data_IF_838116240840
#
_entry.id   IF_838116240840
#
_cell.length_a   1.000
_cell.length_b   1.000
_cell.length_c   1.000
_cell.angle_alpha   90.00
_cell.angle_beta   90.00
_cell.angle_gamma   90.00
#
_symmetry.space_group_name_H-M   'P 1'
#
loop_
_entity.id
_entity.type
_entity.pdbx_description
1 polymer ?
#
# COMPACT_ATOMS: atom_id res chain seq x y z
N UNK A 1 10.29 -13.41 -44.87
CA UNK A 1 10.26 -11.72 -44.52
C UNK A 1 10.13 -11.39 -42.96
N UNK A 2 11.62 -10.94 -42.63
CA UNK A 2 11.24 -10.30 -41.19
C UNK A 2 10.44 -8.60 -41.38
N UNK A 3 9.24 -9.14 -40.51
CA UNK A 3 8.30 -7.68 -40.72
C UNK A 3 8.60 -7.19 -39.50
N UNK A 4 9.17 -5.32 -40.13
CA UNK A 4 9.46 -4.34 -39.46
C UNK A 4 8.04 -3.92 -38.94
N UNK A 5 8.09 -4.18 -36.91
CA UNK A 5 7.36 -4.07 -36.33
C UNK A 5 7.71 -2.39 -36.84
N UNK A 6 7.17 -1.11 -36.84
CA UNK A 6 7.00 0.18 -36.64
C UNK A 6 6.49 0.23 -35.46
N UNK A 7 7.25 0.73 -34.51
CA UNK A 7 6.36 1.43 -33.13
C UNK A 7 5.50 2.17 -33.41
N UNK A 8 4.27 1.86 -33.18
CA UNK A 8 2.85 3.15 -33.14
C UNK A 8 3.89 4.26 -32.75
N UNK A 9 3.50 5.43 -33.50
CA UNK A 9 3.49 6.77 -33.34
C UNK A 9 3.32 7.02 -31.98
N UNK A 10 4.50 7.34 -30.90
CA UNK A 10 4.40 7.91 -29.81
C UNK A 10 3.41 9.51 -29.95
N UNK A 11 2.04 9.19 -29.59
CA UNK A 11 1.12 10.47 -29.57
C UNK A 11 1.66 11.15 -28.63
N UNK A 12 2.55 11.05 -27.77
CA UNK A 12 3.18 12.07 -26.52
C UNK A 12 4.12 12.85 -26.99
N UNK A 13 4.73 12.54 -28.37
CA UNK A 13 6.10 13.34 -28.82
C UNK A 13 5.73 15.08 -29.02
N UNK A 14 4.63 15.22 -29.31
CA UNK A 14 3.78 16.32 -29.55
C UNK A 14 2.86 17.32 -29.06
N UNK A 15 2.37 16.51 -28.18
CA UNK A 15 1.90 17.10 -27.06
C UNK A 15 2.43 17.98 -25.84
N UNK A 16 2.61 19.59 -25.94
CA UNK A 16 2.52 20.75 -25.08
C UNK A 16 1.66 20.15 -24.10
N UNK A 17 1.99 18.98 -23.33
CA UNK A 17 1.38 19.05 -21.92
C UNK A 17 1.31 20.07 -21.00
N UNK A 18 -0.32 20.65 -20.85
CA UNK A 18 0.01 21.70 -19.66
C UNK A 18 0.89 21.83 -18.91
N UNK A 19 1.79 22.74 -18.61
CA UNK A 19 2.70 23.52 -17.55
C UNK A 19 2.18 22.77 -16.03
N UNK A 20 1.30 22.34 -16.17
CA UNK A 20 0.43 22.33 -14.78
C UNK A 20 0.46 20.33 -14.46
N UNK A 21 1.28 20.37 -13.51
CA UNK A 21 1.67 19.10 -13.11
C UNK A 21 0.02 18.48 -12.22
N UNK A 22 -0.88 19.52 -11.91
CA UNK A 22 -2.07 19.38 -11.38
C UNK A 22 -3.06 18.53 -12.43
N UNK A 23 -2.66 18.74 -13.72
CA UNK A 23 -3.56 18.17 -14.95
C UNK A 23 -2.93 16.61 -15.24
N UNK A 24 -2.36 16.56 -15.27
CA UNK A 24 -1.23 15.13 -15.40
C UNK A 24 -1.67 14.17 -14.27
N UNK A 25 -1.89 14.66 -12.83
CA UNK A 25 -2.01 13.97 -11.30
C UNK A 25 -3.47 13.63 -11.91
N UNK A 26 -4.84 14.68 -12.30
CA UNK A 26 -6.21 14.47 -12.80
C UNK A 26 -6.21 13.21 -13.73
N UNK A 27 -5.39 13.52 -15.06
CA UNK A 27 -5.55 12.67 -16.26
C UNK A 27 -5.02 11.24 -14.94
N UNK A 28 -4.25 10.90 -14.61
CA UNK A 28 -3.53 9.93 -13.91
C UNK A 28 -4.83 9.24 -12.86
N UNK A 29 -5.39 9.84 -12.49
CA UNK A 29 -6.77 9.30 -11.36
C UNK A 29 -7.85 9.00 -12.39
N UNK A 30 -8.30 10.05 -13.37
CA UNK A 30 -9.35 9.90 -13.75
C UNK A 30 -8.77 8.59 -14.49
N UNK A 31 -7.86 8.38 -15.94
CA UNK A 31 -7.38 7.14 -16.18
C UNK A 31 -7.67 5.68 -15.40
N UNK A 32 -7.51 5.91 -13.84
CA UNK A 32 -7.43 4.58 -13.15
C UNK A 32 -9.05 4.44 -12.43
N UNK A 33 -9.82 5.21 -12.80
CA UNK A 33 -11.30 5.40 -12.61
C UNK A 33 -12.21 4.67 -13.66
N UNK A 34 -11.50 4.92 -14.90
CA UNK A 34 -12.21 4.52 -15.83
C UNK A 34 -11.68 3.68 -16.70
N UNK A 35 -10.74 2.30 -16.12
CA UNK A 35 -10.88 1.63 -16.47
C UNK A 35 -12.02 0.42 -16.30
N UNK A 36 -12.59 -0.14 -17.23
CA UNK A 36 -13.66 -1.27 -17.58
C UNK A 36 -13.39 -2.47 -16.39
N UNK A 37 -12.40 -2.29 -15.64
CA UNK A 37 -12.71 -3.27 -14.27
C UNK A 37 -11.57 -2.05 -13.75
N UNK A 38 -12.01 -1.98 -12.14
CA UNK A 38 -10.93 -1.48 -11.42
C UNK A 38 -9.81 -2.25 -11.06
N UNK A 39 -8.46 -1.54 -10.35
CA UNK A 39 -7.75 -2.46 -9.24
C UNK A 39 -7.80 -3.24 -8.37
N UNK A 40 -8.97 -2.52 -7.79
CA UNK A 40 -9.50 -3.87 -6.91
C UNK A 40 -10.87 -3.19 -7.06
N UNK A 41 -11.12 -5.36 -7.00
CA UNK A 41 -13.06 -5.26 -6.89
C UNK A 41 -13.33 -5.45 -5.47
N UNK A 42 -14.57 -5.49 -5.51
CA UNK A 42 -15.49 -5.55 -4.43
C UNK A 42 -14.53 -6.72 -3.09
N UNK A 43 -14.56 -8.15 -3.91
CA UNK A 43 -13.50 -9.25 -3.13
C UNK A 43 -12.07 -8.86 -2.84
N UNK A 44 -11.37 -7.88 -3.38
CA UNK A 44 -10.04 -7.64 -2.43
C UNK A 44 -9.72 -6.62 -1.97
N UNK A 45 -11.12 -5.75 -2.35
CA UNK A 45 -11.04 -4.60 -0.59
C UNK A 45 -11.22 -5.24 0.68
N UNK A 46 -12.21 -6.16 0.65
CA UNK A 46 -12.18 -7.24 1.90
C UNK A 46 -11.58 -8.01 2.31
N UNK A 47 -11.28 -8.52 1.09
CA UNK A 47 -9.43 -9.31 1.60
C UNK A 47 -8.82 -8.33 2.28
N UNK A 48 -8.45 -7.13 1.79
CA UNK A 48 -7.35 -6.20 2.44
C UNK A 48 -7.65 -6.18 3.77
N UNK A 49 -8.96 -6.02 3.92
CA UNK A 49 -9.84 -5.55 5.35
C UNK A 49 -9.90 -6.43 6.24
N UNK A 50 -9.74 -7.47 6.38
CA UNK A 50 -9.52 -8.44 6.46
C UNK A 50 -8.17 -8.78 7.16
N UNK A 51 -6.85 -8.99 6.15
CA UNK A 51 -6.07 -8.61 6.69
C UNK A 51 -5.19 -7.86 7.60
N UNK A 52 -5.98 -6.61 7.41
CA UNK A 52 -5.48 -5.57 8.16
C UNK A 52 -6.40 -5.29 9.70
N UNK A 53 -7.43 -5.87 9.36
CA UNK A 53 -8.13 -5.86 10.71
C UNK A 53 -8.05 -6.77 11.91
N UNK A 54 -7.30 -7.94 11.79
CA UNK A 54 -6.39 -9.16 11.99
C UNK A 54 -5.59 -8.66 13.08
N UNK A 55 -4.47 -7.14 12.48
CA UNK A 55 -3.12 -6.70 13.29
C UNK A 55 -3.94 -5.45 13.23
N UNK A 56 -5.02 -4.88 14.06
CA UNK A 56 -5.33 -4.12 14.79
C UNK A 56 -4.72 -2.62 15.17
N UNK A 57 -3.61 -2.89 15.48
CA UNK A 57 -2.41 -2.40 16.23
C UNK A 57 -1.34 -2.99 15.20
N UNK A 58 -0.34 -1.98 14.10
CA UNK A 58 0.87 -2.40 13.32
C UNK A 58 1.70 -3.06 14.21
N UNK A 59 1.68 -3.90 15.34
CA UNK A 59 2.46 -4.14 16.33
C UNK A 59 2.93 -5.30 16.06
N UNK A 60 2.83 -6.10 15.12
CA UNK A 60 3.56 -7.28 14.35
C UNK A 60 3.44 -6.38 12.81
N UNK A 61 4.51 -5.84 12.24
CA UNK A 61 4.95 -5.36 11.35
C UNK A 61 4.96 -6.86 10.07
N UNK A 62 5.89 -7.76 10.90
CA UNK A 62 6.22 -9.17 9.87
C UNK A 62 4.75 -9.52 9.38
N UNK A 63 3.91 -9.85 10.53
CA UNK A 63 2.82 -10.74 9.89
C UNK A 63 1.89 -9.76 9.10
N UNK A 64 1.79 -8.53 9.15
CA UNK A 64 1.15 -7.41 8.08
C UNK A 64 1.26 -7.31 7.36
N UNK A 65 2.88 -7.50 6.94
CA UNK A 65 3.98 -7.50 6.26
C UNK A 65 3.09 -8.52 5.02
N UNK A 66 3.54 -10.01 5.70
CA UNK A 66 3.55 -11.42 4.95
C UNK A 66 1.89 -11.44 4.51
N UNK A 67 1.08 -10.94 5.23
CA UNK A 67 -0.55 -10.88 4.88
C UNK A 67 -0.97 -9.95 3.88
N UNK A 68 -0.29 -8.44 3.49
CA UNK A 68 -0.32 -7.55 2.34
C UNK A 68 0.24 -8.24 1.44
N UNK A 69 1.63 -9.03 1.34
CA UNK A 69 2.16 -9.70 0.56
C UNK A 69 1.52 -10.96 -0.19
N UNK A 70 0.79 -11.93 0.75
CA UNK A 70 0.12 -12.44 0.18
C UNK A 70 -1.28 -11.86 -0.63
N UNK A 71 -1.93 -10.86 -0.27
CA UNK A 71 -3.10 -10.40 -0.79
C UNK A 71 -2.43 -10.01 -1.91
N UNK A 72 -1.73 -8.86 -2.13
CA UNK A 72 -1.11 -8.35 -3.49
C UNK A 72 -0.71 -9.72 -4.12
N UNK A 73 -0.38 -10.84 -4.39
CA UNK A 73 -0.03 -11.84 -5.24
C UNK A 73 -1.32 -12.41 -5.83
N UNK A 74 -2.59 -12.54 -4.72
CA UNK A 74 -4.05 -12.87 -5.79
C UNK A 74 -4.30 -12.09 -6.50
N UNK A 75 -4.35 -11.02 -6.71
CA UNK A 75 -4.46 -9.98 -7.39
C UNK A 75 -4.20 -10.42 -9.03
N UNK A 76 -4.78 -9.95 -10.00
CA UNK A 76 -4.01 -10.46 -11.34
C UNK A 76 -2.82 -9.93 -11.73
N UNK A 77 -2.15 -10.36 -12.60
CA UNK A 77 -0.82 -9.81 -12.60
C UNK A 77 -0.85 -8.71 -13.50
N UNK A 78 -1.68 -8.80 -14.16
CA UNK A 78 -1.34 -7.58 -15.45
C UNK A 78 -1.99 -6.21 -14.71
N UNK A 79 -3.44 -6.39 -13.00
CA UNK A 79 -3.39 -5.12 -12.43
C UNK A 79 -2.52 -5.32 -11.67
N UNK A 80 -2.02 -6.21 -10.97
CA UNK A 80 -0.96 -5.83 -9.88
C UNK A 80 0.45 -5.21 -10.45
N UNK A 81 0.36 -5.66 -11.91
CA UNK A 81 1.64 -4.56 -12.38
C UNK A 81 1.18 -2.83 -12.44
N UNK A 82 0.29 -2.84 -12.62
CA UNK A 82 0.07 -1.53 -12.45
C UNK A 82 -0.59 -0.85 -10.99
N UNK A 83 -0.37 -1.63 -10.37
CA UNK A 83 -0.52 -1.52 -9.12
C UNK A 83 0.67 -1.27 -8.11
N UNK A 84 1.79 -1.97 -8.70
CA UNK A 84 3.08 -1.75 -7.91
C UNK A 84 3.80 -0.37 -8.74
N UNK A 85 3.15 -0.25 -9.63
CA UNK A 85 4.13 0.83 -10.27
C UNK A 85 3.36 2.15 -9.89
N UNK A 86 2.31 2.45 -9.87
CA UNK A 86 1.43 3.50 -8.42
C UNK A 86 1.74 3.69 -7.57
N UNK A 87 1.67 2.47 -6.70
CA UNK A 87 2.37 2.51 -5.07
C UNK A 87 3.57 3.22 -5.58
N UNK A 88 4.89 2.79 -6.33
CA UNK A 88 6.27 3.20 -6.98
C UNK A 88 6.11 4.55 -6.64
N UNK A 89 5.17 5.48 -7.54
CA UNK A 89 5.34 6.67 -8.01
C UNK A 89 4.62 7.56 -6.68
N UNK A 90 3.29 6.62 -5.94
CA UNK A 90 2.91 7.50 -4.78
C UNK A 90 3.98 7.16 -3.35
N UNK A 91 4.51 6.10 -2.97
CA UNK A 91 5.84 6.59 -2.40
C UNK A 91 6.91 7.33 -2.44
N UNK A 92 6.95 7.51 -3.59
CA UNK A 92 8.02 8.75 -4.17
C UNK A 92 7.63 9.88 -3.62
N UNK A 93 6.60 10.42 -4.12
CA UNK A 93 5.86 11.76 -4.02
C UNK A 93 5.83 11.80 -2.39
N UNK A 94 5.05 10.97 -1.34
CA UNK A 94 5.18 11.41 0.24
C UNK A 94 6.86 11.41 0.36
N UNK A 95 7.86 10.64 -0.34
CA UNK A 95 9.28 11.12 0.38
C UNK A 95 9.62 12.55 0.14
N UNK A 96 9.01 13.28 -0.36
CA UNK A 96 8.78 15.16 -1.14
C UNK A 96 8.04 15.80 -0.07
N UNK A 97 7.21 14.78 1.18
CA UNK A 97 5.98 15.71 1.72
C UNK A 97 6.78 16.72 2.60
N UNK A 98 7.69 17.38 2.84
CA UNK A 98 8.43 18.60 3.06
C UNK A 98 7.84 19.81 2.35
N UNK A 99 7.93 19.51 0.79
CA UNK A 99 7.77 20.39 -0.25
C UNK A 99 6.42 20.22 -0.62
N UNK A 100 5.62 19.33 -1.04
CA UNK A 100 4.55 18.58 -1.56
C UNK A 100 3.61 19.20 -0.45
N UNK A 101 3.87 18.42 0.67
CA UNK A 101 2.75 18.62 1.86
C UNK A 101 2.05 17.38 1.79
N UNK A 102 2.01 16.53 1.30
CA UNK A 102 1.51 15.03 0.95
C UNK A 102 2.02 14.07 1.79
N UNK A 103 1.77 13.85 2.78
CA UNK A 103 1.79 12.83 3.49
C UNK A 103 0.83 11.14 2.73
N UNK A 104 1.02 9.94 3.52
CA UNK A 104 0.50 9.21 3.02
C UNK A 104 -0.91 9.12 3.06
N UNK A 105 -2.01 9.41 4.51
CA UNK A 105 -2.15 9.78 4.83
C UNK A 105 -3.32 10.72 3.41
N UNK A 106 -3.12 11.71 3.26
CA UNK A 106 -3.74 12.74 2.29
C UNK A 106 -3.51 12.60 1.12
N UNK A 107 -2.51 11.82 0.70
CA UNK A 107 -1.96 11.09 -1.07
C UNK A 107 -3.12 9.44 -1.01
N UNK A 108 -3.62 9.08 0.18
CA UNK A 108 -4.38 8.08 -0.08
C UNK A 108 -6.02 8.96 -0.09
N UNK A 109 -5.92 9.63 0.72
CA UNK A 109 -7.53 10.52 0.71
C UNK A 109 -7.70 10.65 -0.77
N UNK A 110 -6.44 11.15 -1.79
CA UNK A 110 -7.18 11.91 -3.18
C UNK A 110 -7.28 10.54 -4.12
N UNK A 111 -6.16 9.57 -4.27
CA UNK A 111 -6.35 8.29 -5.19
C UNK A 111 -7.19 7.28 -4.83
N UNK A 112 -7.22 6.61 -3.26
CA UNK A 112 -8.40 5.79 -3.20
C UNK A 112 -9.60 5.54 -3.89
N UNK A 113 -10.41 6.45 -4.55
CA UNK A 113 -11.63 6.85 -4.90
C UNK A 113 -11.29 5.79 -6.29
N UNK A 114 -10.26 5.97 -6.65
CA UNK A 114 -9.89 6.06 -8.27
C UNK A 114 -9.39 4.11 -8.18
N UNK A 115 -9.04 3.52 -7.56
CA UNK A 115 -8.53 2.10 -7.30
C UNK A 115 -9.70 1.29 -7.14
N UNK A 116 -10.47 2.16 -6.51
CA UNK A 116 -11.78 0.68 -5.87
C UNK A 116 -12.53 1.08 -6.71
N UNK A 117 -13.86 -0.34 -6.94
CA UNK A 117 -15.42 -0.64 -7.62
C UNK A 117 -16.38 0.65 -7.03
N UNK A 118 -17.19 1.32 -7.27
CA UNK A 118 -17.90 2.32 -7.09
C UNK A 118 -19.35 1.41 -7.05
N UNK A 119 -19.60 0.54 -5.90
CA UNK A 119 -20.99 -0.02 -5.91
C UNK A 119 -21.77 0.74 -5.43
N UNK A 120 -23.12 1.66 -6.19
CA UNK A 120 -23.70 2.08 -5.45
C UNK A 120 -24.62 1.23 -4.15
N UNK A 121 -24.25 1.73 -3.12
CA UNK A 121 -25.15 1.18 -2.04
C UNK A 121 -25.76 2.39 -1.37
N UNK A 122 -26.37 1.89 -0.50
CA UNK A 122 -26.94 2.88 0.61
C UNK A 122 -25.88 3.70 1.38
N UNK A 123 -25.80 5.37 1.90
CA UNK A 123 -25.09 6.38 1.72
C UNK A 123 -24.44 5.85 3.39
N UNK A 124 -24.39 5.03 4.53
CA UNK A 124 -23.83 4.54 5.31
C UNK A 124 -23.19 3.37 5.23
N UNK A 125 -23.36 2.63 4.28
CA UNK A 125 -22.32 1.72 3.61
C UNK A 125 -21.34 2.51 3.23
N UNK A 126 -21.20 3.99 1.80
CA UNK A 126 -20.81 4.27 1.19
C UNK A 126 -19.28 4.64 1.86
N UNK A 127 -19.90 5.45 3.13
CA UNK A 127 -19.11 6.26 4.04
C UNK A 127 -17.95 5.14 4.67
N UNK A 128 -18.00 4.27 5.23
CA UNK A 128 -17.71 3.57 5.77
C UNK A 128 -16.51 2.43 5.08
N UNK A 129 -16.99 2.22 3.84
CA UNK A 129 -16.07 2.03 2.92
C UNK A 129 -15.34 2.82 1.84
N UNK A 130 -15.29 4.16 1.81
CA UNK A 130 -14.73 5.22 1.79
C UNK A 130 -13.11 5.29 2.60
N UNK A 131 -13.34 5.19 3.96
CA UNK A 131 -12.74 5.20 4.98
C UNK A 131 -11.94 4.01 5.37
N UNK A 132 -12.24 2.80 4.71
CA UNK A 132 -11.83 1.11 4.52
C UNK A 132 -10.82 1.41 3.54
N UNK A 133 -10.84 2.36 2.57
CA UNK A 133 -10.15 1.94 1.29
C UNK A 133 -8.82 3.18 1.56
N UNK A 134 -9.34 4.12 2.03
CA UNK A 134 -8.60 5.13 2.83
C UNK A 134 -7.00 4.30 3.39
N UNK A 135 -7.66 3.87 4.35
CA UNK A 135 -6.89 2.89 5.26
C UNK A 135 -5.87 1.97 4.53
N UNK A 136 -6.91 1.32 3.43
CA UNK A 136 -5.82 0.01 2.69
C UNK A 136 -4.43 1.04 1.94
N UNK A 137 -5.47 1.56 0.95
CA UNK A 137 -4.22 2.59 0.38
C UNK A 137 -2.92 3.56 1.42
N UNK A 138 -3.24 3.74 2.29
CA UNK A 138 -2.42 4.42 3.40
C UNK A 138 -1.11 3.27 3.55
N UNK A 139 -1.64 2.03 4.10
CA UNK A 139 -0.65 0.60 4.29
C UNK A 139 -0.36 0.30 3.18
N UNK A 140 -0.53 0.20 2.11
CA UNK A 140 0.26 0.01 1.02
C UNK A 140 1.14 1.08 0.67
N UNK A 141 0.74 2.33 0.27
CA UNK A 141 1.82 3.00 -0.08
C UNK A 141 2.63 3.15 0.90
N UNK A 142 2.59 3.41 2.71
CA UNK A 142 3.41 3.56 3.33
C UNK A 142 4.52 2.22 3.09
N UNK A 143 4.03 0.77 3.33
CA UNK A 143 4.45 -0.30 3.00
C UNK A 143 5.32 -0.62 2.36
N UNK A 144 5.09 -0.36 0.76
CA UNK A 144 5.44 -0.40 -0.31
C UNK A 144 6.86 -0.84 -0.45
N UNK A 145 7.93 -0.69 0.09
CA UNK A 145 9.24 -0.89 0.23
C UNK A 145 9.31 -2.30 0.33
N UNK A 146 8.32 -2.62 1.66
CA UNK A 146 8.39 -4.18 2.45
C UNK A 146 7.74 -5.58 1.60
N UNK A 147 6.46 -4.92 1.00
CA UNK A 147 5.49 -5.35 0.78
C UNK A 147 6.13 -5.85 -1.14
N UNK A 148 6.50 -4.98 -1.43
CA UNK A 148 6.65 -5.12 -3.55
C UNK A 148 7.90 -5.63 -3.79
N UNK A 149 9.32 -5.69 -2.45
CA UNK A 149 10.31 -5.92 -3.31
C UNK A 149 10.59 -7.11 -3.49
N UNK A 150 9.45 -8.18 -3.62
CA UNK A 150 10.06 -9.44 -3.82
C UNK A 150 9.05 -9.76 -5.28
N UNK A 151 8.82 -8.88 -5.89
CA UNK A 151 7.47 -9.11 -6.73
C UNK A 151 8.36 -8.97 -8.47
N UNK A 152 8.35 -9.60 -8.65
CA UNK A 152 9.32 -9.21 -10.66
C UNK A 152 8.80 -8.07 -10.90
N UNK A 153 7.57 -7.72 -11.02
CA UNK A 153 6.89 -6.38 -11.63
C UNK A 153 7.73 -5.07 -11.04
N UNK A 154 8.12 -5.01 -9.74
CA UNK A 154 9.05 -4.62 -9.30
C UNK A 154 9.55 -3.95 -9.61
N UNK A 155 10.71 -4.58 -10.58
CA UNK A 155 12.06 -3.97 -11.56
C UNK A 155 11.55 -3.00 -12.69
N UNK A 156 10.29 -3.18 -12.79
CA UNK A 156 9.70 -1.72 -14.10
C UNK A 156 9.52 -0.80 -13.39
N UNK A 157 9.41 -0.37 -11.97
CA UNK A 157 8.86 0.56 -11.85
C UNK A 157 9.53 2.09 -11.84
N UNK A 158 9.26 3.09 -11.57
CA UNK A 158 9.81 4.52 -11.84
C UNK A 158 11.35 4.83 -10.80
N UNK A 159 11.19 4.04 -9.85
CA UNK A 159 11.79 4.70 -8.73
C UNK A 159 12.82 3.47 -7.90
N UNK A 160 13.62 2.55 -8.95
CA UNK A 160 13.95 0.97 -8.16
C UNK A 160 14.89 1.32 -7.11
N UNK A 161 15.20 2.64 -6.39
CA UNK A 161 15.88 2.99 -5.21
C UNK A 161 14.91 2.43 -3.99
N UNK A 162 13.71 2.42 -4.06
CA UNK A 162 12.97 2.35 -2.89
C UNK A 162 12.64 0.30 -2.89
N UNK A 163 13.14 -0.39 -3.84
CA UNK A 163 13.35 -1.60 -3.76
C UNK A 163 14.10 -1.67 -3.05
N UNK A 164 13.80 -2.84 -1.84
CA UNK A 164 14.52 -3.27 -0.81
C UNK A 164 15.42 -4.48 -1.32
N UNK A 165 16.63 -4.23 -0.94
CA UNK A 165 17.03 -6.03 -1.25
C UNK A 165 17.09 -7.24 -0.14
N UNK A 166 16.66 -8.52 -0.78
CA UNK A 166 16.54 -9.63 0.32
C UNK A 166 17.33 -9.61 1.87
N UNK A 167 18.35 -8.89 2.01
CA UNK A 167 19.29 -8.67 3.19
C UNK A 167 18.20 -7.55 3.91
N UNK A 168 18.22 -6.39 3.03
CA UNK A 168 17.89 -5.14 4.10
C UNK A 168 16.11 -5.53 4.51
N UNK A 169 15.73 -5.99 3.62
CA UNK A 169 13.93 -6.62 4.08
C UNK A 169 14.16 -7.42 5.32
N UNK A 170 15.18 -8.76 5.41
CA UNK A 170 15.23 -9.66 6.41
C UNK A 170 15.67 -8.96 7.72
N UNK A 171 16.38 -7.85 7.52
CA UNK A 171 16.81 -6.57 8.55
C UNK A 171 15.87 -6.08 9.71
N UNK A 172 14.65 -5.40 8.26
CA UNK A 172 13.66 -4.76 8.96
C UNK A 172 12.40 -5.73 9.33
N UNK A 173 12.45 -6.87 8.74
CA UNK A 173 11.66 -8.19 9.99
C UNK A 173 12.22 -8.55 10.85
N UNK A 174 13.20 -8.62 11.03
CA UNK A 174 14.01 -8.75 12.40
C UNK A 174 13.83 -7.96 13.18
N UNK A 175 13.89 -6.63 13.00
CA UNK A 175 14.13 -5.46 14.21
C UNK A 175 13.12 -4.20 13.07
N UNK A 176 11.64 -4.79 13.57
CA UNK A 176 10.72 -3.68 12.96
C UNK A 176 10.99 -2.18 13.70
N UNK A 177 11.08 -1.70 14.65
CA UNK A 177 11.49 -0.61 14.79
C UNK A 177 12.73 0.35 14.48
N UNK A 178 13.93 0.11 13.55
CA UNK A 178 14.52 -0.14 12.49
C UNK A 178 13.90 0.66 11.07
N UNK A 179 12.27 0.21 10.60
CA UNK A 179 11.70 0.59 9.85
C UNK A 179 10.99 1.83 10.13
N UNK A 180 11.58 3.01 9.39
CA UNK A 180 10.65 4.68 9.80
C UNK A 180 9.97 4.87 8.75
N UNK A 181 8.88 4.50 8.96
CA UNK A 181 7.54 4.94 8.26
C UNK A 181 7.24 6.46 8.67
N UNK A 182 8.10 7.58 7.92
CA UNK A 182 7.28 9.06 8.40
C UNK A 182 6.00 9.14 8.48
N UNK A 183 5.01 9.04 9.11
CA UNK A 183 3.73 9.43 9.40
C UNK A 183 3.02 8.20 9.45
N UNK A 184 3.15 7.23 9.74
CA UNK A 184 2.79 5.82 10.30
C UNK A 184 3.49 5.63 11.53
N UNK A 185 2.76 5.85 12.85
CA UNK A 185 3.21 5.97 14.20
C UNK A 185 3.05 4.16 14.58
N UNK A 186 3.85 3.46 14.68
CA UNK A 186 3.89 2.02 15.28
C UNK A 186 3.59 2.18 16.63
N UNK A 187 2.82 1.41 17.36
CA UNK A 187 2.68 1.63 18.83
C UNK A 187 3.97 0.44 19.44
N UNK A 188 4.90 0.59 19.07
CA UNK A 188 6.11 -0.38 20.00
C UNK A 188 6.19 -0.61 21.55
N UNK A 189 4.65 0.39 22.37
CA UNK A 189 4.92 -0.21 23.71
C UNK A 189 3.98 -1.30 23.79
N UNK A 190 4.43 -2.92 24.23
CA UNK A 190 4.58 -4.13 25.06
C UNK A 190 5.72 -4.79 24.80
N UNK A 191 6.27 -4.14 26.02
CA UNK A 191 7.29 -5.05 26.48
C UNK A 191 6.83 -6.12 27.36
N UNK A 192 6.67 -7.47 27.11
CA UNK A 192 5.87 -8.10 28.06
C UNK A 192 6.59 -7.98 29.74
N UNK A 193 5.73 -7.43 30.60
CA UNK A 193 5.72 -7.57 31.81
C UNK A 193 5.74 -9.01 32.54
N UNK A 194 7.36 -9.61 32.83
CA UNK A 194 7.05 -10.22 33.37
C UNK A 194 6.59 -10.41 34.92
N UNK A 195 5.28 -10.98 34.62
CA UNK A 195 4.66 -11.28 36.26
C UNK A 195 5.53 -12.61 36.52
N UNK A 196 6.40 -12.42 37.41
CA UNK A 196 6.51 -13.37 38.16
C UNK A 196 5.31 -13.77 39.06
N UNK A 197 5.13 -15.36 38.78
CA UNK A 197 4.24 -16.00 39.29
C UNK A 197 4.81 -16.27 40.54
N UNK A 198 4.39 -15.29 41.88
CA UNK A 198 5.16 -15.69 43.49
C UNK A 198 3.52 -16.79 43.40
N UNK A 199 4.00 -18.31 43.22
CA UNK A 199 3.29 -19.08 44.16
C UNK A 199 3.10 -19.35 45.78
N UNK A 200 2.38 -18.20 45.96
CA UNK A 200 1.77 -18.66 47.60
C UNK A 200 1.11 -19.92 47.72
N UNK A 201 1.73 -21.16 48.25
CA UNK A 201 1.25 -22.08 48.92
C UNK A 201 0.11 -21.67 50.18
N UNK A 202 -0.88 -21.62 49.70
CA UNK A 202 -1.77 -21.45 51.16
C UNK A 202 -2.03 -23.23 51.77
N UNK A 203 -1.75 -23.53 53.22
CA UNK A 203 -1.51 -24.53 53.60
C UNK A 203 -2.81 -24.44 54.81
N UNK A 204 -3.97 -25.04 54.96
CA UNK A 204 -4.54 -25.43 56.15
C UNK A 204 -6.13 -25.88 55.87
N UNK A 205 -6.61 -26.81 56.01
CA UNK A 205 -7.26 -27.45 57.11
C UNK A 205 -7.61 -26.69 57.86
N UNK A 206 -9.23 -27.62 57.64
CA UNK A 206 -9.82 -27.50 58.86
C UNK A 206 -11.33 -28.22 57.23
#
# INVERSE_FOLDING_TARGET
>A
MKSDIHKKIDITQNKKFASDMYCFSSIITSFLKDLPSPIFSYSDRNMFLSAISQFKEINDLPKTVTALTLAIRRIDPIKRRYLIFMLNLYYSITQQQEINKMDFNKLSICVAPSFFSQEITYMITTEKNIQSEIQIMTLLIGLYPLICSGFEESKNVLEQKYNLTPQQLSDYMKNPSSYLIKGIKFNTSKQPSNSSVSLRRTKSMA
#
